data_IF_758335470453
#
_entry.id   IF_758335470453
#
_cell.length_a   1.000
_cell.length_b   1.000
_cell.length_c   1.000
_cell.angle_alpha   90.00
_cell.angle_beta   90.00
_cell.angle_gamma   90.00
#
_symmetry.space_group_name_H-M   'P 1'
#
loop_
_entity.id
_entity.type
_entity.pdbx_description
1 polymer ?
#
# COMPACT_ATOMS: atom_id res chain seq x y z
N UNK A 1 -18.94 -21.29 -4.06
CA UNK A 1 -18.67 -20.63 -2.86
C UNK A 1 -19.26 -19.63 -3.14
N UNK A 2 -19.42 -19.02 -1.37
CA UNK A 2 -20.44 -17.62 -0.82
C UNK A 2 -19.16 -16.94 0.31
N UNK A 3 -19.54 -15.20 0.10
CA UNK A 3 -19.17 -14.74 1.14
C UNK A 3 -20.08 -14.79 2.25
N UNK A 4 -19.24 -14.71 3.58
CA UNK A 4 -20.20 -15.09 4.52
C UNK A 4 -20.04 -14.04 5.57
N UNK A 5 -18.92 -13.16 5.30
CA UNK A 5 -18.43 -12.31 6.78
C UNK A 5 -17.68 -11.34 6.22
N UNK A 6 -17.32 -9.97 6.01
CA UNK A 6 -16.15 -9.17 6.15
C UNK A 6 -15.94 -8.59 7.52
N UNK A 7 -14.68 -8.81 7.63
CA UNK A 7 -14.05 -8.17 9.09
C UNK A 7 -13.22 -7.25 8.86
N UNK A 8 -13.29 -6.32 9.68
CA UNK A 8 -12.58 -4.81 9.41
C UNK A 8 -11.64 -4.86 10.75
N UNK A 9 -10.46 -4.97 10.38
CA UNK A 9 -9.42 -4.31 11.21
C UNK A 9 -8.84 -3.05 11.16
N UNK A 10 -9.65 -1.94 12.42
CA UNK A 10 -9.16 -0.62 12.63
C UNK A 10 -7.54 -0.47 13.62
N UNK A 11 -6.54 -0.82 12.31
CA UNK A 11 -5.16 -0.92 12.71
C UNK A 11 -3.88 -0.06 13.61
N UNK A 12 -5.05 0.62 14.85
CA UNK A 12 -4.73 1.89 15.37
C UNK A 12 -3.12 1.52 16.16
N UNK A 13 -1.86 1.77 15.43
CA UNK A 13 -0.47 1.16 16.26
C UNK A 13 0.18 1.98 17.04
N UNK A 14 -0.76 3.30 17.28
CA UNK A 14 -0.38 3.84 18.46
C UNK A 14 -0.88 2.89 20.28
N UNK A 15 -1.19 2.11 19.67
CA UNK A 15 -2.24 1.40 21.25
C UNK A 15 -1.23 0.09 21.53
N UNK A 16 0.10 -0.09 20.71
CA UNK A 16 1.09 -0.96 21.11
C UNK A 16 2.35 -0.67 20.61
N UNK A 17 2.49 0.68 20.18
CA UNK A 17 3.90 1.24 19.74
C UNK A 17 3.67 2.49 19.50
N UNK A 18 4.18 3.42 20.45
CA UNK A 18 3.54 4.42 20.42
C UNK A 18 4.63 5.28 19.57
N UNK A 19 5.86 4.69 19.17
CA UNK A 19 6.89 5.66 18.09
C UNK A 19 5.86 5.34 16.09
N UNK A 20 5.05 4.81 16.95
CA UNK A 20 4.55 4.31 15.21
C UNK A 20 2.44 5.13 15.11
N UNK A 21 2.64 6.73 15.95
CA UNK A 21 1.72 7.10 16.11
C UNK A 21 0.67 8.11 14.53
N UNK A 22 1.69 8.20 14.19
CA UNK A 22 1.09 8.41 12.64
C UNK A 22 0.02 7.49 11.79
N UNK A 23 0.67 6.62 11.78
CA UNK A 23 0.31 5.28 11.17
C UNK A 23 -0.99 4.58 11.63
N UNK A 24 -2.20 4.20 10.68
CA UNK A 24 -2.87 3.33 11.39
C UNK A 24 -3.80 2.49 10.01
N UNK A 25 -2.81 1.35 9.44
CA UNK A 25 -2.94 0.78 8.43
C UNK A 25 -5.09 0.23 8.82
N UNK A 26 -5.41 -0.22 7.45
CA UNK A 26 -6.97 -0.60 7.76
C UNK A 26 -7.20 -1.84 7.11
N UNK A 27 -6.85 -2.97 7.74
CA UNK A 27 -6.94 -4.23 7.02
C UNK A 27 -8.59 -4.47 6.90
N UNK A 28 -8.89 -5.62 5.72
CA UNK A 28 -10.08 -6.56 6.01
C UNK A 28 -9.63 -7.84 5.91
N UNK A 29 -10.25 -8.79 6.06
CA UNK A 29 -10.53 -10.17 5.85
C UNK A 29 -12.08 -10.67 5.29
N UNK A 30 -12.07 -11.42 4.51
CA UNK A 30 -13.27 -11.53 3.34
C UNK A 30 -13.31 -13.02 3.82
N UNK A 31 -14.25 -13.95 4.60
CA UNK A 31 -14.49 -14.82 4.52
C UNK A 31 -15.23 -15.69 3.85
N UNK A 32 -15.66 -17.40 3.41
CA UNK A 32 -16.39 -17.76 2.76
C UNK A 32 -16.92 -18.90 3.31
N UNK A 33 -18.15 -19.68 2.88
CA UNK A 33 -18.81 -20.62 3.04
C UNK A 33 -17.85 -21.67 2.86
N UNK A 34 -16.85 -21.97 2.03
CA UNK A 34 -15.78 -22.86 2.25
C UNK A 34 -14.50 -23.01 3.06
N UNK A 35 -14.90 -21.62 4.03
CA UNK A 35 -13.57 -21.96 4.71
C UNK A 35 -12.23 -21.11 4.36
N UNK A 36 -12.32 -21.23 3.19
CA UNK A 36 -11.26 -20.00 3.06
C UNK A 36 -11.57 -18.53 2.97
N UNK A 37 -10.26 -18.10 2.78
CA UNK A 37 -10.45 -16.65 3.78
C UNK A 37 -9.23 -15.93 2.99
N UNK A 38 -9.87 -14.27 2.74
CA UNK A 38 -8.88 -13.62 1.88
C UNK A 38 -8.23 -12.07 2.47
N UNK A 39 -7.52 -11.86 2.60
CA UNK A 39 -6.97 -10.65 2.70
C UNK A 39 -7.06 -9.62 2.03
N UNK A 40 -7.08 -8.34 2.57
CA UNK A 40 -6.82 -6.96 1.70
C UNK A 40 -6.61 -5.83 2.78
N UNK A 41 -6.02 -4.53 2.14
CA UNK A 41 -5.46 -3.24 2.41
C UNK A 41 -6.38 -2.07 2.03
N UNK A 42 -6.94 -1.00 3.16
CA UNK A 42 -7.04 0.27 2.43
C UNK A 42 -6.09 1.02 2.57
N UNK A 43 -5.51 1.45 1.71
CA UNK A 43 -4.31 2.18 1.39
C UNK A 43 -4.73 3.55 2.06
N UNK A 44 -4.93 3.86 3.37
CA UNK A 44 -5.04 4.86 3.89
C UNK A 44 -4.22 5.09 5.30
N UNK A 45 -3.26 4.29 5.34
CA UNK A 45 -2.66 4.21 6.54
C UNK A 45 -1.43 5.48 7.20
N UNK A 46 -1.63 6.22 6.20
CA UNK A 46 -0.95 7.73 6.81
C UNK A 46 -1.68 8.90 6.57
N UNK A 47 -1.56 10.07 6.95
CA UNK A 47 -2.68 11.37 6.91
C UNK A 47 -3.89 11.24 7.25
N UNK A 48 -4.80 11.97 6.71
CA UNK A 48 -5.48 12.21 7.25
C UNK A 48 -6.90 11.44 6.15
N UNK A 49 -7.81 9.56 7.05
CA UNK A 49 -8.34 8.81 6.04
C UNK A 49 -8.33 7.89 6.80
N UNK A 50 -7.81 7.29 7.54
CA UNK A 50 -8.23 5.84 8.04
C UNK A 50 -9.40 4.81 8.78
N UNK A 51 -10.02 6.39 9.17
CA UNK A 51 -11.75 6.26 9.93
C UNK A 51 -12.23 6.03 8.78
N UNK A 52 -12.12 6.90 7.52
CA UNK A 52 -12.77 6.92 6.29
C UNK A 52 -12.59 5.79 6.00
N UNK A 53 -11.42 5.31 5.73
CA UNK A 53 -11.45 4.14 5.50
C UNK A 53 -12.37 2.31 5.88
N UNK A 54 -12.20 2.88 7.17
CA UNK A 54 -13.31 1.96 7.86
C UNK A 54 -14.40 2.18 7.90
N UNK A 55 -14.69 3.49 7.65
CA UNK A 55 -16.36 3.73 7.14
C UNK A 55 -16.43 2.75 5.76
N UNK A 56 -15.89 3.40 5.05
CA UNK A 56 -16.04 2.88 3.31
C UNK A 56 -16.27 1.33 3.20
N UNK A 57 -15.55 0.89 4.10
CA UNK A 57 -15.72 -1.07 4.51
C UNK A 57 -16.90 -1.24 4.69
N UNK A 58 -17.29 -0.68 6.14
CA UNK A 58 -18.56 -0.81 5.77
C UNK A 58 -19.90 -0.43 5.20
N UNK A 59 -19.54 0.37 4.39
CA UNK A 59 -21.05 0.67 3.35
C UNK A 59 -20.51 -0.28 1.81
N UNK A 60 -19.43 -0.63 1.85
CA UNK A 60 -19.07 -1.79 0.39
C UNK A 60 -19.63 -3.10 0.61
N UNK A 61 -19.34 -4.01 2.47
CA UNK A 61 -18.91 -5.04 2.71
C UNK A 61 -20.67 -5.53 2.77
N UNK A 62 -21.51 -5.16 2.90
CA UNK A 62 -22.93 -5.76 2.93
C UNK A 62 -23.19 -5.60 1.10
N UNK A 63 -22.83 -5.16 -0.12
CA UNK A 63 -23.01 -5.85 -0.70
C UNK A 63 -22.35 -7.11 -1.91
N UNK A 64 -21.10 -7.60 -0.92
CA UNK A 64 -20.74 -9.19 -1.35
C UNK A 64 -21.23 -9.49 -0.98
N UNK A 65 -21.53 -9.71 0.50
CA UNK A 65 -22.47 -10.96 1.54
C UNK A 65 -23.63 -11.46 0.48
N UNK A 66 -22.79 -12.86 0.75
CA UNK A 66 -23.57 -13.80 -0.28
C UNK A 66 -23.22 -14.08 -1.49
N UNK A 67 -22.58 -13.05 -2.41
CA UNK A 67 -22.44 -13.38 -3.47
C UNK A 67 -20.91 -14.62 -3.28
N UNK A 68 -20.57 -14.83 -4.53
CA UNK A 68 -19.68 -15.54 -5.19
C UNK A 68 -18.24 -14.65 -5.28
N UNK A 69 -17.34 -14.89 -4.81
CA UNK A 69 -16.11 -14.52 -4.90
C UNK A 69 -15.23 -14.32 -5.69
N UNK A 70 -15.72 -15.63 -6.91
CA UNK A 70 -14.71 -15.72 -8.11
C UNK A 70 -15.10 -14.56 -8.51
N UNK A 71 -16.64 -13.98 -8.95
CA UNK A 71 -16.71 -13.07 -9.72
C UNK A 71 -16.29 -11.74 -9.51
N UNK A 72 -15.12 -11.34 -9.82
CA UNK A 72 -14.08 -10.46 -9.26
C UNK A 72 -14.38 -9.02 -10.30
N UNK A 73 -14.53 -9.26 -11.23
CA UNK A 73 -14.79 -8.24 -12.46
C UNK A 73 -16.63 -7.97 -12.43
N UNK A 74 -16.90 -8.45 -11.65
CA UNK A 74 -18.48 -8.48 -11.45
C UNK A 74 -18.78 -7.51 -10.29
N UNK A 75 -17.87 -7.65 -9.15
CA UNK A 75 -17.68 -7.01 -8.11
C UNK A 75 -17.24 -5.49 -8.24
N UNK A 76 -16.46 -5.44 -9.16
CA UNK A 76 -15.90 -3.94 -9.64
C UNK A 76 -16.69 -3.12 -10.50
N UNK A 77 -17.18 -3.93 -11.41
CA UNK A 77 -18.23 -3.27 -12.25
C UNK A 77 -19.18 -2.54 -11.50
N UNK A 78 -19.85 -3.47 -10.46
CA UNK A 78 -20.81 -3.27 -9.48
C UNK A 78 -20.73 -2.38 -8.27
N UNK A 79 -19.50 -2.03 -7.95
CA UNK A 79 -18.76 -0.79 -6.78
C UNK A 79 -19.10 0.05 -8.02
N UNK A 80 -18.38 -0.16 -9.37
CA UNK A 80 -18.26 1.32 -9.79
C UNK A 80 -19.34 2.20 -10.77
N UNK A 81 -20.67 1.40 -10.70
CA UNK A 81 -21.82 1.59 -11.70
C UNK A 81 -22.83 1.82 -10.75
N UNK A 82 -22.76 0.69 -9.42
CA UNK A 82 -24.61 0.84 -9.00
C UNK A 82 -24.22 1.12 -7.73
N UNK A 83 -23.45 2.06 -7.00
CA UNK A 83 -22.97 2.94 -5.89
C UNK A 83 -23.39 4.29 -5.87
N UNK A 84 -23.56 4.70 -7.16
CA UNK A 84 -23.64 6.07 -7.26
C UNK A 84 -22.29 6.85 -7.28
N UNK A 85 -21.63 6.87 -6.01
CA UNK A 85 -20.57 7.49 -5.75
C UNK A 85 -19.22 7.00 -6.88
N UNK A 86 -19.25 5.27 -6.92
CA UNK A 86 -18.45 4.81 -7.88
C UNK A 86 -18.03 5.41 -9.34
N UNK A 87 -18.79 6.39 -9.69
CA UNK A 87 -18.54 6.80 -11.24
C UNK A 87 -17.66 8.20 -10.86
N UNK A 88 -17.76 8.84 -9.34
CA UNK A 88 -17.37 10.22 -8.99
C UNK A 88 -16.93 10.13 -7.89
N UNK A 89 -16.25 8.71 -7.63
CA UNK A 89 -15.35 8.48 -6.19
C UNK A 89 -14.33 9.48 -6.18
N UNK A 90 -13.59 8.78 -4.89
CA UNK A 90 -12.11 9.18 -4.82
C UNK A 90 -11.50 8.36 -4.21
N UNK A 91 -10.04 9.20 -2.90
CA UNK A 91 -9.09 7.95 -2.46
C UNK A 91 -9.75 6.88 -1.50
N UNK A 92 -10.88 7.06 -0.82
CA UNK A 92 -11.42 6.63 0.10
C UNK A 92 -12.73 5.90 -0.79
N UNK A 93 -13.52 6.28 -1.68
CA UNK A 93 -14.05 5.22 -1.95
C UNK A 93 -13.24 3.71 -2.69
N UNK A 94 -12.38 4.28 -3.79
CA UNK A 94 -11.85 3.42 -4.36
C UNK A 94 -10.62 2.69 -3.58
N UNK A 95 -10.16 3.35 -2.56
CA UNK A 95 -9.04 2.23 -1.41
C UNK A 95 -10.24 1.40 -1.04
N UNK A 96 -11.55 1.18 -0.98
CA UNK A 96 -12.43 0.34 0.02
C UNK A 96 -12.88 -0.49 -1.16
N UNK A 97 -12.66 -0.26 -2.48
CA UNK A 97 -13.13 -1.07 -3.96
C UNK A 97 -11.89 -2.16 -3.80
N UNK A 98 -10.20 -1.13 -3.66
CA UNK A 98 -9.31 -2.33 -4.04
C UNK A 98 -8.88 -3.03 -2.91
N UNK A 99 -9.42 -2.71 -1.57
CA UNK A 99 -8.76 -3.84 -0.30
C UNK A 99 -10.18 -5.02 -0.85
N UNK A 100 -11.31 -5.05 -0.70
CA UNK A 100 -12.02 -5.95 -1.04
C UNK A 100 -11.60 -6.64 -2.70
N UNK A 101 -11.46 -6.14 -3.83
CA UNK A 101 -10.55 -6.74 -5.20
C UNK A 101 -9.53 -7.73 -4.26
N UNK A 102 -8.25 -6.96 -3.59
CA UNK A 102 -7.13 -7.65 -3.05
C UNK A 102 -7.48 -8.98 -2.61
N UNK A 103 -8.47 -8.98 -1.78
CA UNK A 103 -9.14 -9.96 -0.78
C UNK A 103 -9.64 -11.01 -1.28
N UNK A 104 -10.72 -10.48 -2.75
CA UNK A 104 -11.05 -11.78 -3.63
C UNK A 104 -9.80 -12.02 -4.68
N UNK A 105 -8.57 -11.95 -5.05
CA UNK A 105 -7.79 -12.21 -5.97
C UNK A 105 -6.91 -13.14 -4.38
N UNK A 106 -7.03 -13.18 -3.67
CA UNK A 106 -6.26 -13.42 -2.58
C UNK A 106 -7.30 -15.40 -2.41
N UNK A 107 -8.02 -15.11 -2.55
CA UNK A 107 -9.43 -16.11 -2.19
C UNK A 107 -9.29 -17.31 -4.08
N UNK A 108 -9.23 -16.30 -4.43
CA UNK A 108 -9.24 -16.82 -5.45
C UNK A 108 -7.29 -18.20 -5.95
N UNK A 109 -6.71 -17.05 -5.85
CA UNK A 109 -5.08 -18.04 -5.79
C UNK A 109 -5.36 -19.51 -4.63
N UNK A 110 -5.88 -18.80 -3.55
CA UNK A 110 -6.27 -19.82 -2.21
C UNK A 110 -7.24 -21.37 -2.78
N UNK A 111 -7.98 -20.79 -3.69
CA UNK A 111 -9.09 -21.57 -4.63
C UNK A 111 -8.33 -22.55 -5.49
N UNK A 112 -7.25 -22.27 -6.13
CA UNK A 112 -7.38 -22.73 -7.58
C UNK A 112 -5.49 -23.02 -6.95
N UNK A 113 -5.12 -23.35 -5.69
CA UNK A 113 -3.82 -23.60 -5.44
C UNK A 113 -2.63 -23.11 -6.19
N UNK A 114 -2.62 -21.74 -6.46
CA UNK A 114 -1.53 -20.68 -6.82
C UNK A 114 -1.43 -19.26 -6.80
N UNK A 115 0.02 -19.05 -6.20
CA UNK A 115 0.33 -17.49 -5.37
C UNK A 115 -0.60 -16.74 -7.20
N UNK A 116 -1.01 -15.79 -6.64
CA UNK A 116 -1.94 -14.79 -7.18
C UNK A 116 -1.14 -14.13 -8.51
N UNK A 117 0.18 -14.00 -8.76
CA UNK A 117 0.67 -13.53 -9.77
C UNK A 117 0.36 -14.69 -11.01
N UNK A 118 0.58 -16.08 -10.59
CA UNK A 118 -0.10 -16.88 -11.79
C UNK A 118 -1.21 -16.74 -12.54
N UNK A 119 -1.92 -16.13 -11.48
CA UNK A 119 -3.20 -15.55 -12.39
C UNK A 119 -3.43 -14.05 -13.19
N UNK A 120 -2.04 -13.45 -12.68
CA UNK A 120 -2.36 -12.09 -13.48
C UNK A 120 -1.45 -12.51 -14.68
N UNK A 121 -0.96 -13.82 -15.50
CA UNK A 121 -0.52 -14.13 -16.66
C UNK A 121 1.01 -14.74 -16.45
N UNK A 122 1.49 -14.89 -15.22
CA UNK A 122 2.46 -16.35 -14.86
C UNK A 122 3.84 -15.04 -14.60
N UNK A 123 4.70 -16.10 -14.15
CA UNK A 123 5.89 -15.60 -14.16
C UNK A 123 7.03 -14.65 -15.53
N UNK A 124 6.59 -13.39 -15.20
CA UNK A 124 7.67 -12.71 -16.36
C UNK A 124 9.08 -12.25 -15.92
N UNK A 125 8.85 -11.84 -14.47
CA UNK A 125 10.15 -11.68 -13.54
C UNK A 125 10.38 -12.63 -12.66
N UNK A 126 12.16 -13.12 -12.78
CA UNK A 126 12.44 -14.27 -11.85
C UNK A 126 13.08 -13.26 -10.61
N UNK A 127 13.26 -11.79 -10.95
CA UNK A 127 13.32 -10.84 -9.87
C UNK A 127 12.95 -9.34 -9.76
N UNK A 128 12.46 -8.75 -8.59
CA UNK A 128 12.19 -7.24 -8.60
C UNK A 128 13.26 -6.64 -8.24
N UNK A 129 13.90 -6.09 -8.73
CA UNK A 129 14.60 -4.73 -8.36
C UNK A 129 13.63 -3.73 -7.29
N UNK A 130 14.68 -4.16 -6.34
CA UNK A 130 14.52 -2.81 -5.16
C UNK A 130 14.65 -1.87 -4.76
N UNK A 131 14.22 -0.72 -4.38
CA UNK A 131 15.02 0.79 -3.95
C UNK A 131 14.40 0.76 -2.54
N UNK A 132 15.71 1.37 -1.56
CA UNK A 132 15.40 2.18 -0.48
C UNK A 132 14.40 3.67 -0.01
N UNK A 133 13.62 3.23 0.62
CA UNK A 133 12.44 4.58 0.33
C UNK A 133 12.35 5.36 1.17
N UNK A 134 12.05 6.74 1.34
CA UNK A 134 12.26 7.93 2.46
C UNK A 134 13.22 7.94 2.66
N UNK A 135 14.20 7.99 2.48
CA UNK A 135 15.71 8.42 3.30
C UNK A 135 16.07 9.08 3.99
N UNK A 136 14.62 10.50 3.87
CA UNK A 136 14.72 12.08 4.49
C UNK A 136 14.49 11.52 6.31
N UNK A 137 13.68 9.91 6.56
CA UNK A 137 13.17 9.57 7.98
C UNK A 137 14.48 8.52 8.38
N UNK A 138 15.96 8.93 7.68
CA UNK A 138 16.99 7.81 7.74
C UNK A 138 16.57 6.43 7.30
N UNK A 139 17.36 5.84 7.55
CA UNK A 139 17.93 4.22 7.31
C UNK A 139 18.83 3.34 8.45
N UNK A 140 18.07 1.94 8.29
CA UNK A 140 19.08 0.69 9.05
C UNK A 140 19.09 1.41 10.54
N UNK A 141 20.14 1.31 11.27
CA UNK A 141 20.03 1.72 12.70
C UNK A 141 19.63 3.46 12.95
N UNK A 142 19.50 4.65 12.25
CA UNK A 142 19.70 5.57 12.61
C UNK A 142 17.90 6.10 11.63
N UNK A 143 17.19 5.96 12.47
CA UNK A 143 15.74 6.36 12.22
C UNK A 143 14.99 7.79 12.29
N UNK A 144 15.83 8.71 11.78
CA UNK A 144 15.18 10.12 12.68
C UNK A 144 15.25 10.54 11.09
N UNK A 145 14.40 12.06 11.58
CA UNK A 145 14.61 13.22 10.51
C UNK A 145 15.68 13.55 10.31
N UNK A 146 16.00 13.94 9.02
CA UNK A 146 17.23 14.35 8.93
C UNK A 146 17.09 15.83 8.20
N UNK A 147 18.33 16.34 8.43
CA UNK A 147 18.40 17.87 7.63
C UNK A 147 19.53 17.99 7.32
N UNK A 148 20.54 17.40 7.71
CA UNK A 148 21.98 18.20 7.40
C UNK A 148 21.95 17.44 5.91
N UNK A 149 23.03 18.01 4.87
CA UNK A 149 23.55 16.78 3.46
C UNK A 149 24.38 15.96 4.20
N UNK A 150 25.32 15.71 5.55
CA UNK A 150 25.73 14.91 5.94
C UNK A 150 24.84 13.67 6.09
N UNK A 151 23.65 14.04 6.69
CA UNK A 151 22.92 12.93 7.06
C UNK A 151 22.91 11.86 6.30
N UNK A 152 21.91 12.91 5.26
CA UNK A 152 21.42 12.21 3.87
C UNK A 152 22.31 11.23 3.18
N UNK A 153 23.69 11.56 3.57
CA UNK A 153 25.04 11.13 2.92
C UNK A 153 25.22 9.67 3.66
N UNK A 154 24.76 9.92 5.07
CA UNK A 154 24.80 8.56 6.06
C UNK A 154 23.82 7.55 5.63
N UNK A 155 22.42 8.07 5.72
CA UNK A 155 21.67 6.72 5.21
C UNK A 155 21.37 6.44 4.16
N UNK A 156 22.31 6.61 3.00
CA UNK A 156 22.35 6.20 1.53
C UNK A 156 23.45 5.35 1.72
N UNK A 157 24.62 5.27 2.64
CA UNK A 157 25.70 4.74 2.40
C UNK A 157 25.16 3.40 3.33
N UNK A 158 24.07 3.90 4.73
CA UNK A 158 23.42 2.73 5.20
C UNK A 158 22.26 2.02 4.29
N UNK A 159 21.56 2.42 3.73
CA UNK A 159 20.91 1.65 2.62
C UNK A 159 21.79 1.46 1.28
N UNK A 160 23.00 1.43 1.16
CA UNK A 160 23.84 0.41 0.05
C UNK A 160 24.70 -0.84 0.78
N UNK A 161 24.95 -0.82 1.98
CA UNK A 161 25.42 -1.88 2.91
C UNK A 161 24.37 -3.04 3.09
N UNK A 162 23.21 -2.93 2.68
CA UNK A 162 22.43 -3.37 2.79
C UNK A 162 21.75 -4.08 0.77
N UNK A 163 22.85 -3.77 0.35
CA UNK A 163 22.48 -4.08 -1.22
C UNK A 163 21.40 -3.77 -2.15
N UNK A 164 20.78 -2.30 -1.04
CA UNK A 164 19.67 -1.43 -2.20
C UNK A 164 20.37 -0.99 -3.05
N UNK A 165 20.50 -1.47 -4.46
CA UNK A 165 20.94 -0.54 -5.55
C UNK A 165 20.33 0.91 -5.93
N UNK A 166 19.28 1.56 -5.75
CA UNK A 166 18.50 2.43 -5.65
C UNK A 166 17.92 3.08 -4.31
N UNK A 167 18.08 4.69 -4.23
CA UNK A 167 17.77 5.19 -2.94
C UNK A 167 16.50 6.30 -3.39
N UNK A 168 15.52 6.69 -2.69
CA UNK A 168 14.58 7.59 -2.88
C UNK A 168 14.28 9.16 -1.69
N UNK A 169 14.40 9.98 -1.96
CA UNK A 169 14.60 11.06 -0.53
C UNK A 169 13.04 12.32 -1.02
N UNK A 170 12.57 13.20 -0.24
CA UNK A 170 12.13 14.65 -0.38
C UNK A 170 12.86 15.76 -0.26
N UNK A 171 12.74 16.58 -1.08
CA UNK A 171 13.70 17.59 -1.55
C UNK A 171 14.09 19.19 -0.69
N UNK A 172 15.37 19.78 -0.98
CA UNK A 172 15.93 20.62 -1.72
C UNK A 172 16.95 20.81 -1.86
N UNK A 173 17.24 21.73 -3.15
CA UNK A 173 18.50 21.80 -4.42
C UNK A 173 19.63 21.31 -3.86
N UNK A 174 20.28 21.62 -2.37
CA UNK A 174 21.37 21.88 -2.16
C UNK A 174 22.17 20.38 -1.98
N UNK A 175 21.36 19.22 -1.57
CA UNK A 175 21.55 18.02 -1.47
C UNK A 175 22.06 17.36 -2.58
N UNK A 176 21.13 17.01 -3.29
CA UNK A 176 21.45 16.55 -4.72
C UNK A 176 23.08 16.52 -5.22
N UNK A 177 23.79 17.57 -5.67
CA UNK A 177 24.75 17.44 -5.61
C UNK A 177 26.13 17.08 -5.18
N UNK A 178 26.22 16.72 -3.45
CA UNK A 178 27.10 16.28 -3.18
C UNK A 178 27.33 14.83 -3.48
N UNK A 179 26.74 14.28 -3.88
CA UNK A 179 26.02 12.61 -3.44
C UNK A 179 26.82 11.41 -4.65
N UNK A 180 26.13 12.33 -6.28
CA UNK A 180 26.14 11.96 -7.40
C UNK A 180 27.22 11.04 -8.17
N UNK A 181 28.21 11.56 -7.51
CA UNK A 181 29.75 11.83 -7.83
C UNK A 181 30.47 10.40 -7.64
N UNK A 182 29.93 9.84 -6.66
CA UNK A 182 30.79 8.39 -6.04
C UNK A 182 30.53 6.82 -6.16
N UNK A 183 29.48 6.92 -7.17
CA UNK A 183 28.93 6.10 -6.81
C UNK A 183 27.84 5.67 -7.79
N UNK A 184 27.58 4.60 -9.06
CA UNK A 184 26.56 4.28 -9.57
C UNK A 184 25.04 4.05 -9.19
N UNK A 185 24.56 4.83 -8.61
CA UNK A 185 23.47 4.55 -7.94
C UNK A 185 22.11 5.36 -8.76
N UNK A 186 21.23 4.60 -8.84
CA UNK A 186 20.24 5.45 -9.51
C UNK A 186 19.27 6.41 -8.61
N UNK A 187 19.31 7.67 -8.44
CA UNK A 187 18.78 8.60 -7.19
C UNK A 187 17.34 9.05 -7.82
N UNK A 188 16.16 8.77 -6.94
CA UNK A 188 14.62 9.19 -7.00
C UNK A 188 14.08 10.01 -6.30
N UNK A 189 14.20 11.26 -7.05
CA UNK A 189 13.77 12.90 -6.10
C UNK A 189 12.32 12.89 -5.86
N UNK A 190 11.64 12.94 -4.53
CA UNK A 190 10.66 13.17 -4.37
C UNK A 190 9.70 14.63 -4.04
N UNK A 191 9.13 15.05 -4.51
CA UNK A 191 8.43 16.30 -4.21
C UNK A 191 7.13 15.91 -3.26
N UNK A 192 5.79 15.11 -3.13
CA UNK A 192 5.02 14.78 -2.20
C UNK A 192 4.01 16.09 -2.52
N UNK A 193 3.89 16.47 -4.52
CA UNK A 193 3.10 17.72 -4.47
C UNK A 193 3.12 18.86 -4.20
N UNK A 194 4.19 19.14 -2.83
CA UNK A 194 4.54 20.28 -2.21
C UNK A 194 4.76 21.65 -3.54
N UNK A 195 4.99 21.39 -4.63
CA UNK A 195 5.29 22.32 -5.49
C UNK A 195 4.86 22.60 -6.87
N UNK A 196 3.51 23.74 -6.96
CA UNK A 196 3.09 23.87 -8.33
C UNK A 196 3.92 24.09 -9.34
N UNK A 197 3.05 23.87 -10.64
CA UNK A 197 4.29 24.17 -11.93
C UNK A 197 4.49 25.90 -12.07
N UNK A 198 3.94 26.75 -11.56
CA UNK A 198 4.01 27.90 -11.52
C UNK A 198 4.82 28.54 -12.73
#
# INVERSE_FOLDING_TARGET
MKITSVEVFDCELKKRDQTMSSYNPVLIRVNTDSGLSGIGEVGLAYGAGAKAGVGIIRDLAPLVVGEDPLNIEKFWEFFFRKTFWGMGGGNVFYAGMSAIDIALWDIKGKYLGVPVYQLLGGKTNEKLRTYASQLQFGWGDKRQILVTPEEYAEAARAALDVDMMRLKWIHSKSIVMAMTVFFRIKIVTIQDCYWPIN
#
